data_IF_099013308159
#
_entry.id   IF_099013308159
#
_cell.length_a   1.000
_cell.length_b   1.000
_cell.length_c   1.000
_cell.angle_alpha   90.00
_cell.angle_beta   90.00
_cell.angle_gamma   90.00
#
_symmetry.space_group_name_H-M   'P 1'
#
loop_
_entity.id
_entity.type
_entity.pdbx_description
1 polymer ?
#
# COMPACT_ATOMS: atom_id res chain seq x y z
N UNK A 1 -25.59 -23.66 -9.87
CA UNK A 1 -24.38 -22.60 -9.66
C UNK A 1 -24.95 -21.65 -8.85
N UNK A 2 -24.23 -21.97 -7.45
CA UNK A 2 -24.68 -20.27 -6.43
C UNK A 2 -24.37 -19.50 -7.07
N UNK A 3 -24.46 -18.42 -6.78
CA UNK A 3 -24.82 -16.74 -7.18
C UNK A 3 -23.53 -16.04 -6.34
N UNK A 4 -22.97 -15.43 -7.07
CA UNK A 4 -22.09 -14.34 -6.51
C UNK A 4 -22.65 -13.46 -5.28
N UNK A 5 -21.91 -13.08 -4.78
CA UNK A 5 -22.48 -12.51 -3.58
C UNK A 5 -21.17 -11.45 -3.38
N UNK A 6 -21.91 -9.97 -3.30
CA UNK A 6 -20.61 -8.75 -2.59
C UNK A 6 -20.83 -8.71 -1.23
N UNK A 7 -19.86 -8.39 -0.86
CA UNK A 7 -20.12 -7.59 0.73
C UNK A 7 -19.22 -6.17 0.57
N UNK A 8 -20.23 -4.85 0.95
CA UNK A 8 -19.19 -3.64 1.20
C UNK A 8 -18.38 -3.18 1.83
N UNK A 9 -17.78 -2.24 0.87
CA UNK A 9 -16.28 -2.13 1.94
C UNK A 9 -16.22 -0.28 1.24
N UNK A 10 -15.67 0.63 2.57
CA UNK A 10 -14.72 2.29 2.14
C UNK A 10 -13.79 2.08 1.50
N UNK A 11 -13.22 0.84 1.36
CA UNK A 11 -11.53 0.45 1.05
C UNK A 11 -11.55 1.70 -0.86
N UNK A 12 -10.34 2.60 -0.72
CA UNK A 12 -10.08 3.64 -1.95
C UNK A 12 -9.11 3.24 -2.42
N UNK A 13 -7.79 2.09 -1.52
CA UNK A 13 -6.92 2.31 -1.84
C UNK A 13 -6.51 0.70 -0.91
N UNK A 14 -5.62 0.07 -1.77
CA UNK A 14 -5.54 -1.28 -0.84
C UNK A 14 -3.90 -1.23 -1.13
N UNK A 15 -3.15 -1.49 -0.06
CA UNK A 15 -1.66 -1.54 0.24
C UNK A 15 -1.37 -2.86 0.55
N UNK A 16 -0.57 -3.40 -0.43
CA UNK A 16 -0.08 -5.06 -0.49
C UNK A 16 1.27 -4.92 0.40
N UNK A 17 1.74 -5.05 1.13
CA UNK A 17 3.15 -4.97 2.12
C UNK A 17 4.03 -6.64 2.06
N UNK A 18 5.06 -6.73 1.60
CA UNK A 18 5.60 -8.05 1.69
C UNK A 18 5.90 -8.35 2.88
N UNK A 19 5.06 -9.54 3.30
CA UNK A 19 5.44 -10.15 4.50
C UNK A 19 6.96 -10.61 4.94
N UNK A 20 7.57 -11.01 3.78
CA UNK A 20 8.93 -11.63 3.86
C UNK A 20 9.82 -10.31 4.24
N UNK A 21 10.11 -9.96 3.47
CA UNK A 21 10.86 -8.20 4.04
C UNK A 21 10.81 -7.55 5.05
N UNK A 22 9.72 -7.26 5.17
CA UNK A 22 9.01 -6.85 6.92
C UNK A 22 10.13 -7.93 7.65
N UNK A 23 10.21 -9.41 7.54
CA UNK A 23 10.78 -10.04 8.48
C UNK A 23 12.15 -9.93 8.53
N UNK A 24 12.59 -9.70 7.44
CA UNK A 24 13.57 -9.43 7.25
C UNK A 24 14.49 -8.00 7.59
N UNK A 25 14.14 -7.60 7.40
CA UNK A 25 14.15 -5.67 7.94
C UNK A 25 13.69 -5.81 9.10
N UNK A 26 12.93 -6.07 9.87
CA UNK A 26 12.35 -6.56 11.24
C UNK A 26 11.59 -5.08 11.74
N UNK A 27 12.51 -3.89 11.86
CA UNK A 27 12.01 -2.76 12.36
C UNK A 27 12.71 -2.02 11.80
N UNK A 28 12.62 -0.61 11.50
CA UNK A 28 13.10 0.88 11.11
C UNK A 28 12.14 1.84 10.79
N UNK A 29 11.00 1.72 11.12
CA UNK A 29 9.72 2.51 10.65
C UNK A 29 9.27 3.13 11.83
N UNK A 30 8.83 4.79 11.39
CA UNK A 30 7.74 5.38 12.67
C UNK A 30 9.16 6.16 13.06
N UNK A 31 8.58 7.26 14.02
CA UNK A 31 9.34 8.54 14.82
C UNK A 31 10.80 7.51 14.95
N UNK A 32 10.32 6.43 16.31
CA UNK A 32 11.54 5.72 16.93
C UNK A 32 11.83 4.85 16.40
N UNK A 33 12.05 4.40 14.83
CA UNK A 33 12.55 3.75 13.99
C UNK A 33 12.15 2.06 14.49
N UNK A 34 11.22 1.55 15.09
CA UNK A 34 11.17 0.55 16.05
C UNK A 34 9.75 -0.01 15.49
N UNK A 35 9.58 0.41 13.96
CA UNK A 35 8.11 -0.70 13.89
C UNK A 35 8.41 -0.98 12.34
N UNK A 36 7.16 -2.17 12.42
CA UNK A 36 7.63 -2.83 10.68
C UNK A 36 6.65 -1.32 10.14
N UNK A 37 7.25 -1.98 8.89
CA UNK A 37 6.62 -0.70 8.07
C UNK A 37 5.08 -0.58 7.99
N UNK A 38 4.20 -1.62 8.00
CA UNK A 38 2.86 -2.03 7.90
C UNK A 38 2.34 -1.38 9.26
N UNK A 39 2.74 -1.49 10.57
CA UNK A 39 2.53 -0.73 11.85
C UNK A 39 2.39 0.85 11.81
N UNK A 40 4.05 0.56 10.69
CA UNK A 40 4.13 2.63 10.90
C UNK A 40 3.44 3.42 9.96
N UNK A 41 2.34 2.64 9.10
CA UNK A 41 1.44 2.87 7.53
C UNK A 41 0.28 3.07 8.37
N UNK A 42 0.08 2.16 9.20
CA UNK A 42 -1.33 2.06 10.03
C UNK A 42 -1.61 3.33 10.97
N UNK A 43 -0.46 3.57 12.09
CA UNK A 43 -0.11 4.49 13.04
C UNK A 43 -0.34 5.99 12.47
N UNK A 44 0.17 6.21 11.48
CA UNK A 44 0.73 7.53 10.42
C UNK A 44 -0.51 7.87 9.61
N UNK A 45 -1.06 6.65 8.78
CA UNK A 45 -2.27 7.20 8.34
C UNK A 45 -3.86 7.54 8.51
N UNK A 46 -4.05 6.24 10.07
CA UNK A 46 -5.26 6.47 10.69
C UNK A 46 -6.49 5.78 10.16
N UNK A 47 -6.11 4.69 9.03
CA UNK A 47 -7.86 4.52 8.16
C UNK A 47 -8.59 3.94 8.67
N UNK A 48 -9.04 3.88 9.59
CA UNK A 48 -10.09 3.46 10.22
C UNK A 48 -9.87 1.78 10.39
N UNK A 49 -10.42 0.61 10.99
CA UNK A 49 -10.80 -0.38 11.18
C UNK A 49 -11.48 -1.28 9.55
N UNK A 50 -11.00 -2.21 9.32
CA UNK A 50 -11.75 -3.44 8.43
C UNK A 50 -12.10 -3.05 7.55
N UNK A 51 -13.41 -3.55 6.86
CA UNK A 51 -14.08 -2.91 5.87
C UNK A 51 -14.93 -1.77 5.63
N UNK A 52 -14.64 -0.88 6.96
CA UNK A 52 -14.74 0.38 7.05
C UNK A 52 -13.80 1.59 7.07
N UNK A 53 -12.56 1.23 6.72
CA UNK A 53 -11.15 1.89 6.69
C UNK A 53 -11.24 2.07 5.20
N UNK A 54 -10.65 3.75 5.49
CA UNK A 54 -10.43 3.87 3.79
C UNK A 54 -9.40 3.48 3.20
N UNK A 55 -8.57 3.19 4.11
CA UNK A 55 -7.21 2.75 3.26
C UNK A 55 -7.24 1.01 4.25
N UNK A 56 -6.71 0.08 3.43
CA UNK A 56 -6.41 -1.36 3.72
C UNK A 56 -4.84 -1.60 3.32
N UNK A 57 -4.27 -1.34 4.41
CA UNK A 57 -3.01 -2.05 5.10
C UNK A 57 -2.99 -3.03 4.67
N UNK A 58 -2.37 -4.22 3.39
CA UNK A 58 -2.68 -5.64 4.11
C UNK A 58 -1.00 -6.43 3.67
N UNK A 59 -0.86 -7.37 4.06
CA UNK A 59 0.57 -8.14 4.26
C UNK A 59 0.29 -8.91 3.27
N UNK A 60 1.18 -9.56 2.36
CA UNK A 60 1.16 -10.47 1.73
C UNK A 60 2.24 -11.53 1.58
N UNK A 61 2.51 -12.37 1.06
CA UNK A 61 3.38 -13.65 0.64
C UNK A 61 4.94 -12.53 -0.12
N UNK A 62 5.84 -13.13 -0.60
CA UNK A 62 6.81 -12.64 -1.13
C UNK A 62 6.15 -11.87 -2.98
N UNK A 63 7.02 -11.38 -3.20
CA UNK A 63 6.85 -10.18 -4.42
C UNK A 63 7.82 -11.15 -5.46
N UNK A 64 8.49 -11.32 -5.24
CA UNK A 64 9.68 -12.70 -5.66
C UNK A 64 10.44 -11.37 -6.25
N UNK A 65 10.79 -10.12 -5.45
CA UNK A 65 11.35 -9.04 -5.85
C UNK A 65 12.07 -8.52 -4.41
N UNK A 66 12.91 -9.26 -3.86
CA UNK A 66 13.53 -9.22 -2.24
C UNK A 66 14.87 -8.19 -2.63
N UNK A 67 14.86 -6.37 -2.27
CA UNK A 67 15.96 -5.78 -2.41
C UNK A 67 16.35 -5.88 -0.57
N UNK A 68 18.03 -5.36 -0.62
CA UNK A 68 18.53 -5.42 0.35
C UNK A 68 17.88 -4.04 1.59
N UNK A 69 17.61 -4.02 2.80
CA UNK A 69 17.70 -3.75 3.72
C UNK A 69 16.29 -3.12 3.26
N UNK A 70 15.25 -3.36 3.09
CA UNK A 70 14.28 -2.31 2.34
C UNK A 70 12.74 -3.51 2.49
N UNK A 71 11.41 -2.95 2.15
CA UNK A 71 10.58 -3.93 1.85
C UNK A 71 9.92 -3.01 0.52
N UNK A 72 9.58 -4.39 -0.07
CA UNK A 72 8.37 -4.62 -1.06
C UNK A 72 7.16 -3.71 -0.75
N UNK A 73 6.48 -2.65 -1.22
CA UNK A 73 5.03 -2.28 -1.60
C UNK A 73 4.62 -1.95 -2.31
N UNK A 74 3.19 -2.49 -2.64
CA UNK A 74 2.41 -2.33 -3.76
C UNK A 74 1.15 -1.51 -3.50
N UNK A 75 0.67 -0.36 -3.94
CA UNK A 75 -0.41 -0.25 -3.96
C UNK A 75 -1.58 -0.57 -4.96
N UNK A 76 -2.45 -1.27 -4.71
CA UNK A 76 -3.38 -1.73 -6.05
C UNK A 76 -4.05 -1.13 -6.86
N UNK A 77 -4.34 -0.01 -6.49
CA UNK A 77 -4.95 1.06 -7.47
C UNK A 77 -3.27 1.94 -8.42
N UNK A 78 -2.57 1.30 -8.47
CA UNK A 78 -1.54 1.53 -9.26
C UNK A 78 -0.50 0.23 -9.35
N UNK A 79 -0.75 -0.46 -9.82
CA UNK A 79 0.14 -1.86 -9.93
C UNK A 79 1.23 -2.37 -10.75
N UNK A 80 1.08 -1.64 -11.31
CA UNK A 80 2.42 -1.20 -12.32
C UNK A 80 3.47 -0.47 -11.63
N UNK A 81 3.15 -0.22 -10.04
CA UNK A 81 4.96 0.91 -9.69
C UNK A 81 4.66 -0.49 -8.32
N UNK A 82 5.72 -1.18 -7.95
CA UNK A 82 6.30 -1.77 -7.30
C UNK A 82 7.03 -0.85 -6.14
N UNK A 83 7.05 -0.20 -5.14
CA UNK A 83 7.95 0.39 -4.53
C UNK A 83 8.27 -0.03 -3.51
N UNK A 84 9.95 0.12 -3.60
CA UNK A 84 10.89 -0.57 -2.27
C UNK A 84 11.33 0.53 -1.33
N UNK A 85 10.72 0.10 -0.35
CA UNK A 85 10.67 1.03 1.02
C UNK A 85 12.04 0.69 1.78
N UNK A 86 12.84 1.56 1.70
CA UNK A 86 14.44 1.45 2.71
C UNK A 86 14.12 1.70 3.92
N UNK A 87 14.66 0.93 4.96
CA UNK A 87 14.69 0.81 6.59
C UNK A 87 15.18 2.67 7.12
N UNK A 88 14.30 2.96 7.43
CA UNK A 88 14.57 4.38 7.86
C UNK A 88 13.75 5.55 6.94
N UNK A 89 13.14 5.05 6.05
CA UNK A 89 12.08 5.83 4.98
C UNK A 89 11.62 6.91 6.01
N UNK A 90 11.01 8.48 5.84
CA UNK A 90 10.09 8.59 6.07
C UNK A 90 8.41 8.72 5.68
N UNK A 91 7.77 8.50 6.43
CA UNK A 91 6.76 8.15 6.23
C UNK A 91 5.29 8.90 5.49
N UNK A 92 5.90 10.22 5.23
CA UNK A 92 5.20 11.31 3.91
C UNK A 92 6.50 10.83 2.79
N UNK A 93 7.00 10.89 2.81
CA UNK A 93 7.83 9.99 1.37
C UNK A 93 7.07 9.16 0.47
N UNK A 94 7.33 7.70 1.65
CA UNK A 94 6.21 6.24 1.83
C UNK A 94 5.13 6.46 1.06
N UNK A 95 4.10 7.65 1.88
CA UNK A 95 2.92 7.74 1.53
C UNK A 95 2.84 8.13 0.13
N UNK A 96 3.22 9.11 -0.04
CA UNK A 96 3.73 9.48 -1.79
C UNK A 96 3.90 8.88 -2.79
N UNK A 97 4.42 8.01 -2.41
CA UNK A 97 5.15 7.34 -3.35
C UNK A 97 4.38 6.09 -3.94
N UNK A 98 3.48 5.75 -2.86
CA UNK A 98 2.64 4.73 -2.82
C UNK A 98 1.07 5.49 -3.21
N UNK A 99 1.45 6.75 -3.59
CA UNK A 99 0.07 7.62 -4.55
C UNK A 99 -1.02 7.63 -3.18
N UNK A 100 -0.72 7.80 -1.78
CA UNK A 100 -1.72 7.74 -0.72
C UNK A 100 -2.54 8.92 -0.02
N UNK A 101 -1.13 9.89 -0.65
CA UNK A 101 -2.01 11.71 -0.49
C UNK A 101 -3.54 11.65 -0.87
N UNK A 102 -4.20 12.13 0.12
CA UNK A 102 -5.61 12.66 -0.22
C UNK A 102 -5.52 13.74 -1.29
N UNK A 103 -4.77 14.64 -1.82
CA UNK A 103 -4.85 15.41 -2.60
C UNK A 103 -4.81 14.87 -4.17
N UNK A 104 -4.36 13.51 -4.04
CA UNK A 104 -4.30 12.73 -5.49
C UNK A 104 -5.43 12.03 -5.88
N UNK A 105 -6.81 12.63 -4.85
CA UNK A 105 -7.63 12.29 -5.28
C UNK A 105 -8.49 12.93 -6.82
N UNK A 106 -7.56 13.92 -7.49
CA UNK A 106 -7.73 13.55 -9.09
C UNK A 106 -7.01 12.62 -9.41
N UNK A 107 -8.00 11.47 -9.86
CA UNK A 107 -7.62 10.37 -10.57
C UNK A 107 -7.01 11.03 -12.03
N UNK A 108 -5.67 11.17 -12.09
CA UNK A 108 -5.35 11.42 -13.73
C UNK A 108 -6.53 9.72 -14.25
N UNK A 109 -7.31 10.43 -15.14
CA UNK A 109 -8.06 9.31 -15.92
C UNK A 109 -6.46 9.08 -16.75
N UNK A 110 -6.27 7.89 -16.97
CA UNK A 110 -5.84 7.41 -18.09
C UNK A 110 -6.98 8.00 -19.11
N UNK A 111 -6.62 9.20 -20.16
CA UNK A 111 -8.00 9.28 -21.42
C UNK A 111 -8.39 8.07 -21.77
N UNK A 112 -9.32 7.86 -21.82
CA UNK A 112 -9.83 6.56 -22.37
C UNK A 112 -9.32 6.11 -23.77
N UNK A 113 -8.98 5.13 -24.35
CA UNK A 113 -8.60 4.58 -25.54
C UNK A 113 -9.35 5.00 -26.47
N UNK A 114 -9.37 6.40 -27.18
CA UNK A 114 -9.55 6.87 -28.13
C UNK A 114 -9.89 5.73 -29.18
N UNK A 115 -11.03 5.36 -29.57
CA UNK A 115 -11.42 4.50 -31.11
C UNK A 115 -11.02 3.11 -30.54
N UNK A 116 -11.99 2.62 -30.16
CA UNK A 116 -12.62 1.44 -31.11
C UNK A 116 -14.10 1.34 -31.48
N UNK A 117 -13.47 1.83 -32.99
CA UNK A 117 -14.68 1.55 -33.84
C UNK A 117 -14.63 0.42 -34.38
#
# INVERSE_FOLDING_TARGET
MAAFKTAKTQWRDVVLVCKKCQKKVGKGFGPDENLTLKKALKRYLKPGKGRKAEIAVLTVKCFDVCPKNAVMAVNAARPDEMVVIPAGADLVEVTERLGLDRRSGRRRLLPAPDGMV
#
